data_IF_091556617419
#
_entry.id   IF_091556617419
#
_cell.length_a   1.000
_cell.length_b   1.000
_cell.length_c   1.000
_cell.angle_alpha   90.00
_cell.angle_beta   90.00
_cell.angle_gamma   90.00
#
_symmetry.space_group_name_H-M   'P 1'
#
loop_
_entity.id
_entity.type
_entity.pdbx_description
1 polymer ?
#
# COMPACT_ATOMS: atom_id res chain seq x y z
N UNK A 1 6.42 26.60 -1.20
CA UNK A 1 6.17 25.70 -1.26
C UNK A 1 4.69 25.35 -0.99
N UNK A 2 3.66 24.92 -1.41
CA UNK A 2 2.30 25.08 -1.12
C UNK A 2 2.18 23.26 0.08
N UNK A 3 2.25 24.16 1.35
CA UNK A 3 2.19 23.29 1.88
C UNK A 3 0.83 22.77 2.21
N UNK A 4 -0.22 22.74 1.66
CA UNK A 4 -1.76 21.90 1.73
C UNK A 4 -1.34 21.04 0.64
N UNK A 5 -0.80 21.40 -0.31
CA UNK A 5 -0.68 20.14 -1.25
C UNK A 5 0.23 19.35 -1.42
N UNK A 6 1.48 20.06 -0.69
CA UNK A 6 2.46 18.86 0.09
C UNK A 6 2.27 17.58 1.03
N UNK A 7 0.71 18.25 2.29
CA UNK A 7 0.38 17.29 2.67
C UNK A 7 -0.90 16.32 2.55
N UNK A 8 -1.29 17.02 1.15
CA UNK A 8 -1.98 16.22 0.83
C UNK A 8 -1.88 15.28 0.30
N UNK A 9 -0.56 15.27 -0.56
CA UNK A 9 -0.15 14.29 -1.60
C UNK A 9 0.48 13.26 -0.88
N UNK A 10 1.70 13.72 0.46
CA UNK A 10 2.41 12.64 1.06
C UNK A 10 2.29 12.72 2.56
N UNK A 11 1.07 13.01 2.87
CA UNK A 11 0.47 12.46 3.98
C UNK A 11 -0.75 11.67 3.86
N UNK A 12 -0.66 10.20 3.84
CA UNK A 12 -2.00 9.82 4.20
C UNK A 12 -2.22 8.48 4.64
N UNK A 13 -3.61 8.42 5.08
CA UNK A 13 -3.81 7.27 5.74
C UNK A 13 -3.72 5.60 5.09
N UNK A 14 -2.97 4.87 5.78
CA UNK A 14 -2.83 3.43 5.39
C UNK A 14 -3.35 2.56 6.56
N UNK A 15 -3.68 1.42 6.11
CA UNK A 15 -3.69 0.36 7.11
C UNK A 15 -2.43 -0.30 7.34
N UNK A 16 -1.38 -0.52 8.50
CA UNK A 16 -0.32 -1.08 8.43
C UNK A 16 0.76 -0.73 7.19
N UNK A 17 1.59 -1.54 6.67
CA UNK A 17 2.62 -1.67 5.95
C UNK A 17 2.20 -0.80 4.72
N UNK A 18 3.04 -0.10 3.87
CA UNK A 18 2.23 0.63 2.32
C UNK A 18 2.84 -0.70 1.40
N UNK A 19 3.51 -1.36 1.52
CA UNK A 19 4.02 -2.57 0.00
C UNK A 19 2.46 -2.98 0.30
N UNK A 20 2.37 -4.07 0.94
CA UNK A 20 0.99 -4.60 1.14
C UNK A 20 0.08 -3.75 0.31
N UNK A 21 -0.28 -2.73 0.75
CA UNK A 21 -1.30 -1.94 0.80
C UNK A 21 -1.49 -1.40 -0.67
N UNK A 22 -0.16 -1.52 -1.34
CA UNK A 22 -0.30 -1.12 -2.52
C UNK A 22 0.07 -2.36 -3.59
N UNK A 23 0.20 -3.43 -3.28
CA UNK A 23 0.07 -5.25 -3.78
C UNK A 23 -1.61 -4.99 -3.81
N UNK A 24 -2.71 -4.78 -2.55
CA UNK A 24 -3.65 -4.55 -2.77
C UNK A 24 -4.42 -4.00 -3.26
N UNK A 25 -4.00 -2.87 -3.54
CA UNK A 25 -4.60 -1.78 -4.04
C UNK A 25 -4.38 -2.66 -5.64
N UNK A 26 -3.05 -2.48 -5.94
CA UNK A 26 -2.89 -3.09 -7.68
C UNK A 26 -3.61 -4.29 -8.25
N UNK A 27 -4.07 -5.18 -7.43
CA UNK A 27 -4.60 -6.14 -7.41
C UNK A 27 -6.47 -6.04 -7.63
N UNK A 28 -6.73 -5.25 -6.33
CA UNK A 28 -8.16 -4.66 -6.61
C UNK A 28 -8.64 -3.50 -7.93
N UNK A 29 -7.54 -3.04 -8.13
CA UNK A 29 -7.80 -2.24 -9.72
C UNK A 29 -7.95 -3.41 -11.01
N UNK A 30 -6.95 -4.06 -10.89
CA UNK A 30 -6.85 -5.56 -11.70
C UNK A 30 -8.38 -5.78 -11.78
N UNK A 31 -8.85 -6.29 -10.55
CA UNK A 31 -10.14 -6.74 -10.64
C UNK A 31 -11.50 -6.13 -10.65
N UNK A 32 -11.59 -4.96 -10.82
CA UNK A 32 -12.40 -3.95 -11.18
C UNK A 32 -12.66 -4.11 -12.72
N UNK A 33 -11.64 -4.27 -13.59
CA UNK A 33 -11.66 -4.66 -15.17
C UNK A 33 -11.61 -5.83 -15.44
N UNK A 34 -11.52 -7.00 -15.21
CA UNK A 34 -11.68 -8.47 -15.05
C UNK A 34 -13.51 -8.86 -15.22
N UNK A 35 -13.60 -8.86 -16.45
CA UNK A 35 -15.19 -8.99 -16.43
C UNK A 35 -15.56 -10.32 -15.49
N UNK A 36 -14.96 -11.24 -15.06
CA UNK A 36 -14.80 -13.04 -14.29
C UNK A 36 -14.23 -13.03 -12.85
N UNK A 37 -14.55 -13.58 -11.82
CA UNK A 37 -13.82 -13.87 -11.28
C UNK A 37 -12.47 -14.62 -11.52
N UNK A 38 -11.35 -13.98 -10.57
CA UNK A 38 -10.13 -14.27 -11.14
C UNK A 38 -9.61 -15.65 -10.77
N UNK A 39 -9.23 -16.54 -12.21
CA UNK A 39 -8.97 -17.90 -11.72
C UNK A 39 -7.24 -17.83 -11.74
N UNK A 40 -6.42 -17.38 -11.89
CA UNK A 40 -5.20 -17.48 -11.77
C UNK A 40 -4.63 -16.20 -11.44
N UNK A 41 -3.91 -15.64 -10.08
CA UNK A 41 -2.96 -14.18 -9.91
C UNK A 41 -1.51 -14.17 -10.02
N UNK A 42 -0.84 -13.74 -10.98
CA UNK A 42 0.53 -13.29 -10.93
C UNK A 42 1.04 -11.66 -10.44
N UNK A 43 1.70 -12.00 -9.43
CA UNK A 43 2.51 -10.90 -8.47
C UNK A 43 3.81 -10.91 -9.10
N UNK A 44 4.62 -9.79 -9.64
CA UNK A 44 5.88 -9.66 -9.76
C UNK A 44 5.79 -8.10 -8.97
N UNK A 45 7.26 -7.88 -8.46
CA UNK A 45 7.59 -7.28 -7.11
C UNK A 45 9.07 -7.06 -7.46
N UNK A 46 9.21 -5.35 -7.16
CA UNK A 46 10.96 -5.26 -7.14
C UNK A 46 11.26 -6.24 -6.00
N UNK A 47 12.58 -5.86 -5.84
CA UNK A 47 13.53 -6.49 -4.44
C UNK A 47 13.05 -5.73 -3.62
N UNK A 48 12.68 -4.31 -3.12
CA UNK A 48 12.49 -3.72 -2.34
C UNK A 48 10.83 -4.15 -1.76
N UNK A 49 10.13 -4.18 -2.70
CA UNK A 49 8.71 -4.43 -2.04
C UNK A 49 8.69 -5.87 -1.30
N UNK A 50 9.50 -7.19 -2.15
CA UNK A 50 9.16 -8.29 -1.66
C UNK A 50 10.28 -8.20 0.01
N UNK A 51 11.47 -7.58 0.13
CA UNK A 51 12.10 -7.15 1.21
C UNK A 51 11.26 -6.97 2.40
N UNK A 52 10.55 -5.66 2.22
CA UNK A 52 9.57 -4.94 3.12
C UNK A 52 8.65 -5.94 3.46
N UNK A 53 7.71 -6.27 2.20
CA UNK A 53 6.22 -6.71 3.05
C UNK A 53 6.39 -8.15 2.79
N UNK A 54 7.54 -8.94 2.85
CA UNK A 54 6.96 -11.08 2.77
C UNK A 54 6.28 -11.11 4.14
N UNK A 55 6.61 -10.42 5.11
CA UNK A 55 6.43 -11.13 6.53
C UNK A 55 5.66 -9.93 7.32
N UNK A 56 4.97 -9.12 6.59
CA UNK A 56 4.32 -7.71 7.29
C UNK A 56 2.68 -8.72 7.47
N UNK A 57 2.26 -8.66 8.45
CA UNK A 57 0.90 -8.97 8.99
C UNK A 57 -0.52 -8.04 8.07
N UNK A 58 -1.15 -8.96 7.66
CA UNK A 58 -2.04 -8.05 7.20
C UNK A 58 -3.40 -8.13 7.94
N UNK A 59 -3.45 -6.68 8.20
CA UNK A 59 -4.70 -6.67 9.24
C UNK A 59 -5.87 -6.94 9.06
N UNK A 60 -6.61 -7.73 9.85
CA UNK A 60 -8.09 -8.33 9.75
C UNK A 60 -7.88 -9.54 10.16
N UNK A 61 -6.83 -9.93 9.62
CA UNK A 61 -7.00 -11.84 8.98
C UNK A 61 -6.40 -12.32 9.96
N UNK A 62 -6.53 -12.34 11.25
CA UNK A 62 -6.04 -12.60 12.95
C UNK A 62 -4.25 -13.41 12.71
N UNK A 63 -3.74 -12.39 12.09
CA UNK A 63 -2.45 -12.37 12.18
C UNK A 63 -1.49 -13.30 10.65
N UNK A 64 -2.31 -13.16 9.93
CA UNK A 64 -1.71 -13.78 8.54
C UNK A 64 -0.93 -12.99 7.84
N UNK A 65 -0.19 -13.12 7.05
CA UNK A 65 0.71 -12.62 6.83
C UNK A 65 1.59 -12.31 5.26
N UNK A 66 2.18 -11.68 4.77
CA UNK A 66 2.68 -11.25 3.59
C UNK A 66 2.15 -10.85 2.32
N UNK A 67 2.89 -10.72 1.33
CA UNK A 67 2.76 -10.17 -0.01
C UNK A 67 1.31 -10.50 -1.31
N UNK A 68 1.81 -11.80 -0.65
CA UNK A 68 1.07 -13.00 -1.54
C UNK A 68 -0.65 -13.18 -0.95
N UNK A 69 -0.98 -13.22 0.26
CA UNK A 69 -2.39 -13.11 0.70
C UNK A 69 -2.64 -11.53 0.59
N UNK A 70 -2.05 -10.62 0.37
CA UNK A 70 -2.83 -9.07 0.34
C UNK A 70 -2.89 -8.88 -1.27
N UNK A 71 -1.90 -9.59 -1.97
CA UNK A 71 -2.42 -9.64 -3.40
C UNK A 71 -3.88 -9.68 -3.68
N UNK A 72 -4.01 -11.08 -2.90
CA UNK A 72 -4.91 -12.53 -3.51
C UNK A 72 -6.88 -11.70 -2.73
N UNK A 73 -6.11 -10.91 -1.15
CA UNK A 73 -7.40 -10.64 -1.29
C UNK A 73 -8.00 -9.04 -1.97
N UNK A 74 -7.00 -8.00 -2.02
CA UNK A 74 -7.56 -7.12 -2.76
C UNK A 74 -7.94 -7.69 -4.56
N UNK A 75 -7.27 -8.97 -4.85
CA UNK A 75 -8.19 -9.28 -6.28
C UNK A 75 -9.70 -10.08 -5.98
N UNK A 76 -10.21 -10.32 -4.85
CA UNK A 76 -10.96 -11.25 -4.61
C UNK A 76 -12.28 -10.35 -3.82
N UNK A 77 -11.78 -9.28 -2.81
CA UNK A 77 -13.01 -8.42 -2.38
C UNK A 77 -12.20 -6.74 -1.75
N UNK A 78 -10.88 -6.46 -2.63
CA UNK A 78 -10.39 -5.24 -2.33
C UNK A 78 -11.03 -4.23 -2.52
N UNK A 79 -11.61 -3.22 -2.47
CA UNK A 79 -11.90 -1.89 -2.65
C UNK A 79 -10.70 -0.74 -3.33
N UNK A 80 -10.69 -0.44 -4.92
CA UNK A 80 -9.56 0.33 -5.01
C UNK A 80 -9.91 2.00 -5.16
N UNK A 81 -11.22 2.41 -4.73
CA UNK A 81 -11.58 3.27 -4.81
C UNK A 81 -10.86 3.98 -3.55
N UNK A 82 -10.56 2.75 -2.28
CA UNK A 82 -9.53 3.31 -1.12
C UNK A 82 -8.31 3.19 -0.98
N UNK A 83 -7.52 3.21 -2.52
CA UNK A 83 -5.97 3.35 -2.52
C UNK A 83 -5.28 2.43 -1.94
N UNK A 84 -4.31 2.54 -0.83
CA UNK A 84 -3.67 2.25 0.48
C UNK A 84 -4.61 1.51 1.21
N UNK A 85 -5.62 2.01 1.26
CA UNK A 85 -6.63 1.05 2.35
C UNK A 85 -7.60 0.34 1.60
N UNK A 86 -7.15 -0.37 0.36
CA UNK A 86 -8.07 -1.35 -0.33
C UNK A 86 -8.39 -2.39 0.26
N UNK A 87 -8.00 -2.63 1.33
CA UNK A 87 -8.17 -4.21 2.44
C UNK A 87 -9.16 -3.53 3.24
N UNK A 88 -9.40 -2.15 3.53
CA UNK A 88 -10.21 -1.87 5.17
C UNK A 88 -11.19 -2.07 5.16
N UNK A 89 -12.04 -2.77 4.40
CA UNK A 89 -13.43 -3.60 4.46
C UNK A 89 -13.82 -5.03 4.15
N UNK A 90 -12.64 -5.75 3.66
CA UNK A 90 -12.45 -7.20 3.46
C UNK A 90 -13.87 -7.93 4.08
N UNK A 91 -14.96 -8.27 3.68
CA UNK A 91 -15.58 -9.14 4.19
C UNK A 91 -14.89 -10.64 4.75
N UNK A 92 -15.12 -11.05 5.97
CA UNK A 92 -14.59 -12.10 6.98
C UNK A 92 -14.77 -13.59 6.19
N UNK A 93 -15.49 -13.61 5.08
CA UNK A 93 -15.45 -15.25 4.42
C UNK A 93 -13.91 -14.84 2.77
N UNK A 94 -13.98 -13.93 2.89
CA UNK A 94 -12.83 -13.51 1.75
C UNK A 94 -11.66 -14.16 2.23
N UNK A 95 -10.80 -13.71 3.57
CA UNK A 95 -9.62 -14.50 4.02
C UNK A 95 -9.83 -16.19 3.81
N UNK A 96 -11.01 -17.02 3.81
CA UNK A 96 -10.91 -18.51 3.60
C UNK A 96 -10.99 -18.30 2.44
N UNK A 97 -11.80 -17.71 1.70
CA UNK A 97 -11.27 -17.64 0.32
C UNK A 97 -9.59 -17.48 -0.55
N UNK A 98 -9.46 -16.42 -0.32
CA UNK A 98 -7.54 -16.06 -0.12
C UNK A 98 -6.99 -17.14 -0.01
N UNK A 99 -6.80 -17.97 1.32
CA UNK A 99 -6.13 -19.05 1.67
C UNK A 99 -6.32 -20.30 0.69
N UNK A 100 -7.98 -20.80 0.29
CA UNK A 100 -8.16 -21.79 -0.55
C UNK A 100 -7.54 -21.11 -1.94
N UNK A 101 -7.62 -20.06 -2.46
CA UNK A 101 -6.86 -20.08 -3.65
C UNK A 101 -5.16 -19.94 -3.53
N UNK A 102 -5.11 -19.38 -2.86
CA UNK A 102 -3.76 -19.70 -2.31
C UNK A 102 -2.89 -21.50 -2.20
N UNK A 103 -3.79 -22.32 -1.88
CA UNK A 103 -3.49 -23.58 -1.45
C UNK A 103 -3.67 -24.57 -2.80
N UNK A 104 -4.84 -23.85 -3.62
CA UNK A 104 -5.26 -24.65 -5.02
C UNK A 104 -3.63 -24.21 -5.72
N UNK A 105 -3.06 -23.12 -5.54
CA UNK A 105 -1.75 -22.92 -6.27
C UNK A 105 -2.07 -22.21 -7.51
N UNK A 106 -3.01 -21.56 -7.31
CA UNK A 106 -3.40 -20.65 -8.51
C UNK A 106 -2.69 -18.83 -8.31
N UNK A 107 -1.97 -18.92 -7.26
CA UNK A 107 -1.12 -17.56 -6.68
C UNK A 107 0.28 -18.16 -7.53
N UNK A 108 0.52 -17.26 -8.33
CA UNK A 108 2.49 -17.21 -8.38
C UNK A 108 3.08 -15.80 -7.96
N UNK A 109 4.19 -16.29 -6.94
CA UNK A 109 4.84 -14.31 -7.29
C UNK A 109 6.26 -14.68 -7.53
N UNK A 110 6.95 -13.39 -8.10
CA UNK A 110 8.58 -13.43 -8.62
C UNK A 110 8.96 -12.07 -8.31
N UNK A 111 10.31 -12.14 -7.89
CA UNK A 111 10.80 -10.93 -7.89
C UNK A 111 11.81 -10.42 -8.59
N UNK A 112 11.57 -9.04 -9.25
CA UNK A 112 11.85 -8.78 -10.70
C UNK A 112 13.31 -8.25 -10.55
N UNK A 113 14.74 -8.09 -10.77
CA UNK A 113 15.48 -7.25 -10.84
C UNK A 113 15.34 -6.46 -11.79
N UNK A 114 16.24 -5.09 -11.33
CA UNK A 114 16.32 -3.79 -12.28
C UNK A 114 15.01 -2.79 -12.47
N UNK A 115 13.56 -2.90 -11.48
CA UNK A 115 13.02 -2.46 -11.78
C UNK A 115 13.30 -1.23 -10.53
N UNK A 116 12.08 0.22 -10.39
CA UNK A 116 12.30 0.90 -9.64
C UNK A 116 12.10 0.27 -7.76
N UNK A 117 12.53 1.34 -6.80
CA UNK A 117 12.72 0.14 -5.70
C UNK A 117 10.63 0.44 -5.17
N UNK A 118 9.78 1.08 -5.71
CA UNK A 118 8.54 1.09 -5.47
C UNK A 118 8.18 0.64 -6.90
N UNK A 119 7.54 -0.65 -7.50
CA UNK A 119 7.03 -1.76 -8.59
C UNK A 119 6.62 -3.20 -8.13
N UNK A 120 5.16 -2.87 -8.40
CA UNK A 120 4.45 -4.17 -8.41
C UNK A 120 3.67 -4.28 -9.15
N UNK A 121 3.65 -5.08 -10.24
CA UNK A 121 3.15 -5.74 -10.87
C UNK A 121 1.68 -7.07 -11.03
N UNK A 122 0.61 -6.44 -10.72
CA UNK A 122 -0.23 -8.12 -10.65
C UNK A 122 -0.87 -8.10 -12.07
N UNK A 123 -0.94 -9.45 -12.45
CA UNK A 123 -1.67 -9.65 -13.56
C UNK A 123 -2.96 -11.06 -12.54
N UNK A 124 -3.91 -10.63 -13.24
CA UNK A 124 -4.96 -11.34 -13.25
C UNK A 124 -5.62 -11.98 -14.44
N UNK A 125 -5.96 -13.14 -14.46
CA UNK A 125 -6.74 -13.88 -15.63
C UNK A 125 -8.03 -14.66 -15.11
N UNK A 126 -9.07 -15.36 -15.99
CA UNK A 126 -10.34 -15.55 -15.78
C UNK A 126 -11.36 -15.53 -16.45
N UNK A 127 -11.62 -16.35 -17.05
CA UNK A 127 -12.99 -16.55 -18.25
C UNK A 127 -12.25 -16.25 -19.89
N UNK A 128 -10.72 -16.69 -19.60
CA UNK A 128 -10.09 -16.30 -21.29
C UNK A 128 -9.63 -14.99 -21.13
N UNK A 129 -9.90 -14.07 -20.09
CA UNK A 129 -9.57 -12.72 -20.00
C UNK A 129 -8.25 -12.79 -19.62
N UNK A 130 -7.56 -11.30 -19.67
CA UNK A 130 -6.31 -10.77 -18.67
C UNK A 130 -6.15 -9.56 -18.31
N UNK A 131 -5.94 -9.36 -16.90
CA UNK A 131 -5.67 -8.24 -16.68
C UNK A 131 -4.52 -7.68 -15.72
N UNK A 132 -4.00 -6.53 -16.19
CA UNK A 132 -2.65 -6.49 -15.65
C UNK A 132 -2.70 -5.17 -15.41
N UNK A 133 -2.33 -4.51 -13.62
CA UNK A 133 -2.23 -3.55 -12.88
C UNK A 133 -0.88 -3.34 -12.22
N UNK A 134 -0.01 -2.44 -12.96
CA UNK A 134 1.13 -1.99 -12.00
C UNK A 134 1.16 -0.45 -11.74
N UNK A 135 1.52 -0.53 -10.41
CA UNK A 135 1.95 0.08 -9.58
C UNK A 135 3.45 0.47 -9.20
N UNK A 136 4.18 1.96 -9.49
CA UNK A 136 5.57 2.05 -9.38
C UNK A 136 5.21 3.36 -9.13
N UNK A 137 6.98 3.43 -8.57
CA UNK A 137 7.28 4.78 -7.82
C UNK A 137 6.20 5.62 -6.52
N UNK A 138 5.31 5.88 -6.61
CA UNK A 138 4.32 5.89 -5.62
C UNK A 138 3.65 4.89 -5.64
N UNK A 139 3.24 4.17 -3.77
CA UNK A 139 2.36 3.23 -3.25
C UNK A 139 1.05 3.39 -4.11
N UNK A 140 0.45 4.31 -4.37
CA UNK A 140 -0.91 4.79 -4.84
C UNK A 140 -1.04 5.24 -5.88
N UNK A 141 0.16 5.22 -6.74
CA UNK A 141 -0.03 5.38 -8.37
C UNK A 141 0.14 4.42 -9.32
N UNK A 142 -0.89 4.21 -10.12
CA UNK A 142 -0.92 3.56 -11.16
C UNK A 142 -0.30 3.84 -12.31
N UNK A 143 1.08 2.88 -12.44
CA UNK A 143 1.87 3.90 -13.94
C UNK A 143 1.52 3.08 -15.61
N UNK A 144 0.58 1.70 -15.09
CA UNK A 144 -0.18 0.63 -16.22
C UNK A 144 -1.10 0.03 -16.12
N UNK A 145 -2.13 0.61 -16.74
CA UNK A 145 -3.39 -0.90 -16.83
C UNK A 145 -3.22 -1.27 -18.06
N UNK A 146 -3.54 -2.75 -18.27
CA UNK A 146 -3.82 -3.33 -19.30
C UNK A 146 -4.62 -4.50 -19.05
N UNK A 147 -5.80 -4.65 -20.29
CA UNK A 147 -7.11 -5.19 -20.61
C UNK A 147 -7.11 -5.69 -21.61
N UNK A 148 -7.08 -7.26 -22.02
CA UNK A 148 -7.08 -8.19 -22.51
C UNK A 148 -6.02 -7.48 -23.96
N UNK A 149 -4.56 -6.59 -23.36
CA UNK A 149 -3.54 -6.36 -24.66
C UNK A 149 -4.33 -4.89 -24.82
N UNK A 150 -5.18 -4.24 -24.35
CA UNK A 150 -5.55 -2.94 -24.80
C UNK A 150 -5.42 -1.95 -23.30
N UNK A 151 -4.28 -1.07 -23.82
CA UNK A 151 -3.45 -0.33 -22.65
C UNK A 151 -4.66 0.81 -22.27
N UNK A 152 -5.32 0.36 -21.07
CA UNK A 152 -6.30 1.70 -20.41
C UNK A 152 -5.66 2.71 -19.62
N UNK A 153 -4.93 2.83 -19.14
CA UNK A 153 -3.86 3.80 -18.10
C UNK A 153 -2.43 3.38 -18.48
N UNK A 154 -1.75 4.70 -18.91
CA UNK A 154 -0.22 4.47 -19.54
C UNK A 154 0.37 6.08 -19.12
N UNK A 155 1.16 5.77 -17.67
CA UNK A 155 1.30 7.63 -17.06
C UNK A 155 2.10 6.49 -16.18
N UNK A 156 3.85 6.93 -17.30
CA UNK A 156 5.02 6.65 -16.48
C UNK A 156 5.25 7.95 -15.90
N UNK A 157 5.61 7.96 -14.13
CA UNK A 157 6.01 9.10 -13.20
C UNK A 157 7.67 8.79 -13.85
N UNK A 158 8.29 10.01 -14.59
CA UNK A 158 9.58 10.11 -15.31
C UNK A 158 10.63 9.90 -13.85
N UNK A 159 11.63 9.15 -13.62
CA UNK A 159 12.71 9.49 -12.87
C UNK A 159 13.25 11.00 -12.72
N UNK A 160 12.70 11.22 -11.86
CA UNK A 160 12.70 12.99 -11.59
C UNK A 160 13.29 13.99 -12.77
N UNK A 161 12.33 14.00 -13.28
CA UNK A 161 12.23 15.31 -14.23
C UNK A 161 11.39 16.02 -13.97
N UNK A 162 11.51 17.10 -12.98
CA UNK A 162 10.12 18.10 -13.05
C UNK A 162 8.79 18.66 -12.67
N UNK A 163 8.29 17.55 -12.18
CA UNK A 163 6.88 17.69 -11.46
C UNK A 163 7.55 18.21 -10.09
N UNK A 164 6.52 19.07 -9.28
CA UNK A 164 6.37 19.55 -7.85
C UNK A 164 7.30 18.68 -7.04
N UNK A 165 8.78 18.31 -7.36
CA UNK A 165 9.21 17.53 -6.34
C UNK A 165 9.49 18.58 -4.97
N UNK A 166 9.21 18.05 -4.12
CA UNK A 166 9.00 18.70 -3.15
C UNK A 166 10.18 18.57 -2.08
N UNK A 167 10.90 17.19 -2.80
CA UNK A 167 12.39 17.04 -1.95
C UNK A 167 13.51 18.12 -2.61
N UNK A 168 13.41 18.21 -4.06
CA UNK A 168 14.32 19.33 -4.30
C UNK A 168 14.29 20.81 -3.82
N UNK A 169 12.98 21.08 -3.60
CA UNK A 169 12.72 22.50 -2.84
C UNK A 169 12.68 22.26 -1.12
N UNK A 170 12.59 21.12 -0.80
CA UNK A 170 12.87 20.70 0.74
C UNK A 170 14.53 20.87 0.85
N UNK A 171 15.37 19.94 -0.04
CA UNK A 171 16.35 19.83 0.17
C UNK A 171 16.97 21.55 -0.30
N UNK A 172 16.74 22.62 -0.93
CA UNK A 172 17.50 23.58 -1.12
C UNK A 172 17.03 24.72 0.18
N UNK A 173 16.25 24.58 0.97
CA UNK A 173 16.19 24.99 2.46
C UNK A 173 17.03 24.94 3.33
N UNK A 174 17.62 26.03 3.57
CA UNK A 174 18.38 25.92 5.08
C UNK A 174 17.09 25.96 6.60
N UNK A 175 17.79 25.13 7.54
CA UNK A 175 16.82 24.83 8.73
C UNK A 175 16.36 26.15 9.22
N UNK A 176 16.68 27.22 9.38
CA UNK A 176 16.08 28.43 9.53
C UNK A 176 14.57 28.42 8.43
N UNK A 177 14.59 28.43 7.45
CA UNK A 177 13.80 28.24 6.27
C UNK A 177 12.48 26.85 6.85
N UNK A 178 13.03 25.95 6.62
CA UNK A 178 12.54 24.46 7.06
C UNK A 178 11.43 25.38 8.90
N UNK A 179 12.16 25.89 9.84
CA UNK A 179 11.56 26.35 10.93
C UNK A 179 10.36 27.32 10.68
N UNK A 180 10.57 28.38 9.77
CA UNK A 180 9.74 29.33 9.56
C UNK A 180 8.86 28.97 9.02
N UNK A 181 8.80 27.78 7.54
CA UNK A 181 7.67 27.39 6.91
C UNK A 181 6.79 26.28 8.41
N UNK A 182 7.56 25.72 9.36
CA UNK A 182 6.68 24.72 10.14
C UNK A 182 6.02 26.09 10.88
N UNK A 183 6.04 27.11 11.21
CA UNK A 183 5.50 27.87 12.10
C UNK A 183 4.86 28.31 11.64
N UNK A 184 4.42 28.87 10.51
CA UNK A 184 3.63 29.07 9.65
C UNK A 184 2.52 28.20 9.05
N UNK A 185 2.33 26.89 9.16
CA UNK A 185 1.23 25.85 8.63
C UNK A 185 -0.25 26.22 9.39
N UNK A 186 -1.12 25.98 8.26
CA UNK A 186 -2.54 26.45 8.81
C UNK A 186 -2.91 25.76 9.49
N UNK A 187 -4.08 25.74 10.31
CA UNK A 187 -5.26 24.99 10.84
C UNK A 187 -5.38 23.67 10.38
N UNK A 188 -5.83 23.44 9.06
CA UNK A 188 -5.90 22.56 8.73
C UNK A 188 -5.12 21.40 8.31
N UNK A 189 -3.82 21.31 8.12
CA UNK A 189 -2.59 20.58 8.24
C UNK A 189 -2.62 20.44 10.00
N UNK A 190 -2.61 21.28 10.70
CA UNK A 190 -2.34 20.97 11.98
C UNK A 190 -3.63 19.73 12.20
N UNK A 191 -4.94 20.39 11.92
CA UNK A 191 -6.03 18.90 12.18
C UNK A 191 -5.54 17.57 11.69
N UNK A 192 -5.07 17.80 10.22
CA UNK A 192 -4.88 16.45 9.71
C UNK A 192 -3.68 15.78 10.64
N UNK A 193 -2.56 16.20 10.99
CA UNK A 193 -1.58 15.80 11.70
C UNK A 193 -2.00 15.27 13.04
N UNK A 194 -3.16 16.32 13.53
CA UNK A 194 -3.49 15.81 15.17
C UNK A 194 -4.54 14.46 14.77
N UNK A 195 -5.19 14.06 13.21
CA UNK A 195 -5.57 13.06 13.50
C UNK A 195 -4.81 11.74 13.18
N UNK A 196 -3.90 12.12 12.25
CA UNK A 196 -3.08 10.64 12.10
C UNK A 196 -2.08 10.50 13.90
N UNK A 197 -1.90 11.21 14.25
CA UNK A 197 -1.64 11.25 15.47
C UNK A 197 -2.47 10.38 16.67
N UNK A 198 -3.56 10.95 16.57
CA UNK A 198 -4.60 9.71 17.02
C UNK A 198 -4.89 8.43 16.67
N UNK A 199 -5.01 8.24 15.41
CA UNK A 199 -4.83 6.70 14.93
C UNK A 199 -3.72 5.91 15.02
N UNK A 200 -2.24 6.55 15.02
CA UNK A 200 -1.34 5.98 15.58
C UNK A 200 -1.26 5.72 17.41
N UNK A 201 -2.12 6.55 18.13
CA UNK A 201 -2.42 6.29 19.22
C UNK A 201 -3.33 5.49 19.85
N UNK A 202 -4.06 4.89 18.98
CA UNK A 202 -5.15 3.66 18.81
C UNK A 202 -4.59 2.63 18.83
N UNK A 203 -3.48 2.53 18.02
CA UNK A 203 -2.76 1.16 17.67
C UNK A 203 -1.62 0.72 19.50
N UNK A 204 -1.29 2.06 19.86
CA UNK A 204 -0.91 1.96 21.37
C UNK A 204 -1.60 1.43 22.43
N UNK A 205 -3.20 2.02 22.45
CA UNK A 205 -4.27 1.41 23.33
C UNK A 205 -4.56 0.33 23.08
N UNK A 206 -4.27 -0.55 21.84
CA UNK A 206 -4.95 -1.54 21.48
C UNK A 206 -3.40 -3.01 21.66
N UNK A 207 -2.44 -2.19 20.85
CA UNK A 207 -1.14 -3.26 22.31
C UNK A 207 -0.72 -2.98 23.47
N UNK A 208 -1.59 -2.18 24.13
CA UNK A 208 -1.98 -2.11 25.66
C UNK A 208 -2.61 -3.19 25.93
N UNK A 209 -4.02 -3.03 25.45
CA UNK A 209 -5.27 -4.58 25.94
C UNK A 209 -4.80 -5.68 25.51
N UNK A 210 -4.33 -6.01 24.20
CA UNK A 210 -3.43 -7.30 24.41
C UNK A 210 -2.55 -7.51 24.52
N UNK A 211 -1.83 -7.21 25.36
CA UNK A 211 -0.34 -7.14 25.92
C UNK A 211 0.26 -7.57 25.28
N UNK A 212 0.38 -7.45 24.05
CA UNK A 212 1.26 -7.62 22.98
C UNK A 212 2.26 -6.70 22.10
N UNK A 213 2.99 -6.63 21.48
CA UNK A 213 4.50 -6.25 20.65
C UNK A 213 5.58 -5.67 21.58
N UNK A 214 6.46 -5.27 21.06
CA UNK A 214 7.76 -4.86 21.71
C UNK A 214 8.17 -4.02 23.17
N UNK A 215 6.80 -2.83 22.98
CA UNK A 215 6.64 -2.66 24.21
C UNK A 215 6.39 -2.63 25.23
N UNK A 216 5.01 -3.54 25.68
CA UNK A 216 4.76 -4.51 26.40
C UNK A 216 5.84 -5.26 26.95
N UNK A 217 6.66 -6.04 25.81
CA UNK A 217 7.83 -6.88 26.01
C UNK A 217 8.74 -6.09 26.61
N UNK A 218 9.28 -4.98 26.47
CA UNK A 218 10.62 -3.85 26.93
C UNK A 218 10.07 -3.77 28.37
N UNK A 219 8.57 -3.31 29.00
CA UNK A 219 7.83 -2.78 30.11
C UNK A 219 7.71 -3.91 31.29
N UNK A 220 7.58 -5.11 30.68
CA UNK A 220 7.91 -6.31 31.37
C UNK A 220 9.14 -6.74 31.77
N UNK A 221 10.25 -6.54 30.98
CA UNK A 221 11.68 -6.57 31.09
C UNK A 221 12.42 -5.88 32.17
N UNK A 222 11.62 -4.64 32.13
CA UNK A 222 12.18 -3.20 33.46
C UNK A 222 11.44 -3.53 34.01
N UNK A 223 10.60 -4.41 34.62
CA UNK A 223 9.63 -4.40 35.70
C UNK A 223 8.21 -2.82 35.78
N UNK A 224 7.80 -2.80 34.42
CA UNK A 224 6.53 -2.35 34.66
C UNK A 224 5.40 -2.93 34.22
#
# INVERSE_FOLDING_TARGET
MDLYAFFQSEVKPTIGCTEPGAVAYAAAVAARHLPTQPEGIRLEMSVAIYKNGRSVGIPGTNGLRGLTLACVLGALGGNPDKGLMALEDIPADTVEQAQAFIDAGKMAEEVVQGTPSMWARVTLSGGGHTVSCTVARKHDHVERLVADGAVLVDQPLEAQSGGTDWTDELTAMHFEELWNLALGIDDAIVRQMLEGARMNMAILDHAGTEQAGIGIALAKHNGH
#
